data_IF_032431344204
#
_entry.id   IF_032431344204
#
_cell.length_a   1.000
_cell.length_b   1.000
_cell.length_c   1.000
_cell.angle_alpha   90.00
_cell.angle_beta   90.00
_cell.angle_gamma   90.00
#
_symmetry.space_group_name_H-M   'P 1'
#
loop_
_entity.id
_entity.type
_entity.pdbx_description
1 polymer ?
#
# COMPACT_ATOMS: atom_id res chain seq x y z
N UNK A 1 -63.83 -3.53 76.01
CA UNK A 1 -64.71 -2.71 74.49
C UNK A 1 -64.63 -3.32 73.42
N UNK A 2 -65.63 -3.07 72.49
CA UNK A 2 -66.14 -3.91 71.24
C UNK A 2 -65.48 -3.82 70.38
N UNK A 3 -65.12 -4.20 69.18
CA UNK A 3 -63.31 -4.74 68.43
C UNK A 3 -63.65 -3.82 67.31
N UNK A 4 -62.74 -4.17 66.11
CA UNK A 4 -62.38 -4.57 64.61
C UNK A 4 -61.76 -3.74 64.24
N UNK A 5 -61.21 -4.04 62.78
CA UNK A 5 -60.94 -5.04 61.96
C UNK A 5 -59.65 -4.65 61.30
N UNK A 6 -59.19 -5.90 60.75
CA UNK A 6 -58.96 -5.99 59.27
C UNK A 6 -58.02 -5.10 58.44
N UNK A 7 -57.47 -5.15 57.54
CA UNK A 7 -56.17 -6.22 56.92
C UNK A 7 -54.91 -5.90 56.27
N UNK A 8 -54.32 -6.93 55.87
CA UNK A 8 -53.21 -7.12 54.54
C UNK A 8 -53.40 -6.28 53.35
N UNK A 9 -51.78 -5.78 52.87
CA UNK A 9 -51.64 -4.47 51.83
C UNK A 9 -52.22 -4.63 50.18
N UNK A 10 -52.09 -3.86 49.63
CA UNK A 10 -51.93 -3.38 48.27
C UNK A 10 -51.72 -2.53 47.28
N UNK A 11 -50.70 -2.97 46.44
CA UNK A 11 -49.88 -2.34 45.64
C UNK A 11 -51.13 -1.39 44.84
N UNK A 12 -50.94 -0.11 44.13
CA UNK A 12 -51.75 0.57 43.24
C UNK A 12 -50.88 2.30 42.61
N UNK A 13 -50.52 2.08 41.90
CA UNK A 13 -50.22 2.42 40.05
C UNK A 13 -51.24 3.75 40.06
N UNK A 14 -50.10 4.47 39.61
CA UNK A 14 -51.00 5.61 38.56
C UNK A 14 -51.83 7.22 39.36
N UNK A 15 -51.07 7.88 38.97
CA UNK A 15 -51.74 9.12 37.78
C UNK A 15 -50.76 10.20 37.89
N UNK A 16 -50.72 10.53 36.30
CA UNK A 16 -49.90 11.91 35.68
C UNK A 16 -49.92 13.17 36.24
N UNK A 17 -49.07 13.83 35.96
CA UNK A 17 -49.30 15.10 35.37
C UNK A 17 -47.50 15.85 35.07
N UNK A 18 -48.09 16.17 33.50
CA UNK A 18 -46.98 16.44 33.01
C UNK A 18 -45.89 17.52 33.10
N UNK A 19 -44.72 17.68 33.01
CA UNK A 19 -43.81 18.79 32.45
C UNK A 19 -43.20 18.35 30.98
N UNK A 20 -43.26 18.68 29.97
CA UNK A 20 -42.71 18.76 28.70
C UNK A 20 -41.76 19.67 29.25
N UNK A 21 -40.11 19.31 28.67
CA UNK A 21 -39.63 20.01 27.65
C UNK A 21 -39.01 19.30 26.40
N UNK A 22 -39.73 19.39 25.07
CA UNK A 22 -39.20 19.26 23.86
C UNK A 22 -38.10 19.65 23.72
N UNK A 23 -36.74 19.29 23.84
CA UNK A 23 -35.37 18.86 23.63
C UNK A 23 -35.53 18.41 22.21
N UNK A 24 -35.76 18.44 21.30
CA UNK A 24 -35.15 18.02 19.88
C UNK A 24 -33.78 18.43 20.08
N UNK A 25 -32.76 17.33 20.55
CA UNK A 25 -31.79 18.19 20.24
C UNK A 25 -31.60 16.29 18.83
N UNK A 26 -31.71 17.01 17.84
CA UNK A 26 -31.05 16.61 16.56
C UNK A 26 -29.71 16.04 16.67
N UNK A 27 -29.04 15.13 16.99
CA UNK A 27 -27.76 14.48 16.97
C UNK A 27 -27.92 14.77 15.75
N UNK A 28 -27.76 15.55 14.59
CA UNK A 28 -26.93 15.47 13.14
C UNK A 28 -25.58 14.43 13.44
N UNK A 29 -25.91 13.60 12.59
CA UNK A 29 -24.87 12.64 12.66
C UNK A 29 -23.65 13.41 11.70
N UNK A 30 -22.88 13.80 12.56
CA UNK A 30 -21.74 14.41 11.54
C UNK A 30 -21.00 13.48 10.41
N UNK A 31 -21.69 13.17 9.52
CA UNK A 31 -20.95 13.45 8.16
C UNK A 31 -19.47 13.71 8.45
N UNK A 32 -18.70 13.27 8.96
CA UNK A 32 -16.64 13.99 8.48
C UNK A 32 -17.34 13.73 7.01
N UNK A 33 -17.73 14.50 6.10
CA UNK A 33 -17.63 15.21 4.75
C UNK A 33 -16.00 16.09 5.13
N UNK A 34 -15.01 15.30 5.47
CA UNK A 34 -13.53 16.38 5.50
C UNK A 34 -13.56 17.17 4.23
N UNK A 35 -13.62 18.40 4.31
CA UNK A 35 -13.64 19.20 3.46
C UNK A 35 -12.25 18.97 2.94
N UNK A 36 -11.79 18.27 2.15
CA UNK A 36 -10.03 18.16 1.42
C UNK A 36 -9.86 19.59 0.87
N UNK A 37 -9.75 20.23 2.09
CA UNK A 37 -8.16 21.29 1.74
C UNK A 37 -7.94 20.90 0.65
N UNK A 38 -7.67 21.21 -0.69
CA UNK A 38 -6.74 20.66 -1.86
C UNK A 38 -5.21 20.51 -1.19
N UNK A 39 -5.00 19.36 -1.17
CA UNK A 39 -3.60 19.03 -0.59
C UNK A 39 -2.45 18.76 -1.60
N UNK A 40 -2.14 19.86 -1.95
CA UNK A 40 -1.08 19.77 -3.15
C UNK A 40 0.35 19.47 -2.52
N UNK A 41 1.09 18.43 -4.01
CA UNK A 41 1.84 17.40 -3.75
C UNK A 41 2.81 18.60 -4.05
N UNK A 42 4.02 18.81 -3.05
CA UNK A 42 4.96 19.77 -3.14
C UNK A 42 6.21 19.29 -3.89
N UNK A 43 6.89 19.57 -4.49
CA UNK A 43 8.26 18.99 -4.97
C UNK A 43 9.59 20.16 -4.58
N UNK A 44 10.28 19.44 -3.93
CA UNK A 44 11.23 20.07 -2.95
C UNK A 44 12.89 20.09 -3.45
N UNK A 45 12.65 20.38 -5.07
CA UNK A 45 13.61 20.39 -6.06
C UNK A 45 15.02 19.37 -5.43
N UNK A 46 14.16 17.86 -4.94
CA UNK A 46 15.80 16.93 -4.84
C UNK A 46 15.57 16.15 -6.27
N UNK A 47 16.41 14.91 -5.88
CA UNK A 47 16.35 13.85 -7.36
C UNK A 47 14.56 13.01 -7.27
N UNK A 48 14.88 12.72 -8.52
CA UNK A 48 13.56 11.29 -9.03
C UNK A 48 14.80 10.65 -9.56
N UNK A 49 13.90 9.43 -9.52
CA UNK A 49 14.93 8.49 -10.22
C UNK A 49 14.61 8.29 -11.62
N UNK A 50 15.40 8.14 -13.05
CA UNK A 50 15.51 8.67 -14.01
C UNK A 50 16.38 7.63 -14.78
N UNK A 51 16.20 7.69 -16.22
CA UNK A 51 17.36 6.67 -17.03
C UNK A 51 17.29 4.76 -16.59
N UNK A 52 17.71 4.01 -16.87
CA UNK A 52 17.55 2.77 -16.57
C UNK A 52 18.12 2.24 -15.40
N UNK A 53 16.79 1.86 -14.61
CA UNK A 53 17.13 1.38 -13.61
C UNK A 53 16.86 0.11 -12.72
N UNK A 54 17.95 -0.62 -12.31
CA UNK A 54 17.62 -2.44 -11.81
C UNK A 54 16.83 -2.33 -11.25
N UNK A 55 16.00 -3.47 -10.21
CA UNK A 55 15.18 -3.70 -9.21
C UNK A 55 15.79 -5.12 -8.52
N UNK A 56 16.45 -4.39 -7.82
CA UNK A 56 17.45 -5.77 -7.40
C UNK A 56 16.06 -6.74 -6.29
N UNK A 57 15.75 -7.85 -6.23
CA UNK A 57 15.23 -8.69 -5.29
C UNK A 57 16.25 -9.11 -4.13
N UNK A 58 16.29 -9.18 -3.14
CA UNK A 58 16.50 -9.63 -1.56
C UNK A 58 15.42 -10.33 -0.81
N UNK A 59 15.52 -11.96 -1.27
CA UNK A 59 14.68 -12.84 -0.49
C UNK A 59 15.24 -13.41 0.47
N UNK A 60 14.50 -13.00 1.77
CA UNK A 60 15.35 -13.20 3.45
C UNK A 60 14.03 -13.78 3.39
N UNK A 61 14.64 -15.19 3.62
CA UNK A 61 13.80 -16.47 4.47
C UNK A 61 13.26 -17.38 3.33
N UNK A 62 12.39 -18.22 3.62
CA UNK A 62 12.10 -18.84 2.59
C UNK A 62 10.27 -18.68 2.23
N UNK A 63 10.99 -18.72 0.65
CA UNK A 63 9.86 -17.92 -0.41
C UNK A 63 9.81 -19.51 -1.28
N UNK A 64 8.55 -20.02 -1.28
CA UNK A 64 7.88 -20.80 -2.64
C UNK A 64 8.72 -20.55 -3.96
N UNK A 65 8.76 -21.00 -4.88
CA UNK A 65 9.09 -20.93 -6.70
C UNK A 65 7.61 -19.84 -7.13
N UNK A 66 6.90 -20.27 -6.67
CA UNK A 66 5.14 -19.92 -6.90
C UNK A 66 5.07 -18.42 -6.11
N UNK A 67 5.39 -18.33 -5.45
CA UNK A 67 5.79 -17.20 -3.94
C UNK A 67 6.45 -16.15 -4.85
N UNK A 68 7.85 -16.64 -5.28
CA UNK A 68 8.70 -15.88 -6.20
C UNK A 68 8.71 -15.15 -7.48
N UNK A 69 7.68 -16.04 -8.01
CA UNK A 69 7.18 -15.72 -9.55
C UNK A 69 6.53 -14.38 -9.46
N UNK A 70 5.38 -14.39 -8.48
CA UNK A 70 4.14 -13.65 -8.47
C UNK A 70 5.18 -11.86 -8.37
N UNK A 71 5.91 -12.23 -7.09
CA UNK A 71 6.65 -10.75 -7.24
C UNK A 71 7.44 -10.31 -8.35
N UNK A 72 8.13 -10.87 -8.99
CA UNK A 72 9.10 -11.26 -10.26
C UNK A 72 8.44 -11.15 -11.38
N UNK A 73 7.35 -11.96 -11.36
CA UNK A 73 6.14 -11.63 -12.75
C UNK A 73 5.53 -9.95 -12.60
N UNK A 74 5.37 -9.36 -11.33
CA UNK A 74 5.22 -7.98 -10.94
C UNK A 74 6.60 -7.23 -11.72
N UNK A 75 6.98 -7.30 -11.49
CA UNK A 75 8.65 -6.36 -11.67
C UNK A 75 8.63 -6.21 -13.17
N UNK A 76 8.30 -7.64 -13.85
CA UNK A 76 8.75 -7.84 -15.25
C UNK A 76 7.33 -6.92 -16.23
N UNK A 77 6.25 -6.86 -15.12
CA UNK A 77 5.49 -6.27 -16.13
C UNK A 77 4.88 -5.18 -16.08
N UNK A 78 6.09 -3.85 -15.06
CA UNK A 78 6.15 -2.43 -15.13
C UNK A 78 6.31 -1.93 -16.54
N UNK A 79 7.53 -2.55 -16.99
CA UNK A 79 8.02 -2.79 -18.56
C UNK A 79 7.56 -3.07 -19.55
N UNK A 80 6.66 -4.12 -19.16
CA UNK A 80 5.96 -4.75 -20.48
C UNK A 80 4.70 -4.02 -21.42
N UNK A 81 5.70 -4.01 -22.25
CA UNK A 81 5.26 -3.51 -24.16
C UNK A 81 4.14 -4.73 -24.95
N UNK A 82 4.02 -5.60 -24.25
CA UNK A 82 3.49 -6.88 -24.71
C UNK A 82 2.19 -6.48 -25.28
N UNK A 83 2.25 -6.43 -26.63
CA UNK A 83 0.90 -6.08 -27.29
C UNK A 83 -0.36 -6.97 -27.05
N UNK A 84 -0.43 -8.32 -26.17
CA UNK A 84 -1.23 -9.53 -26.31
C UNK A 84 -1.43 -9.21 -24.62
N UNK A 85 -1.11 -8.26 -23.25
CA UNK A 85 -1.56 -7.96 -22.19
C UNK A 85 -2.75 -7.30 -22.56
N UNK A 86 -4.02 -7.69 -21.78
CA UNK A 86 -5.10 -6.92 -21.88
C UNK A 86 -5.12 -6.02 -21.17
N UNK A 87 -5.85 -4.70 -21.18
CA UNK A 87 -6.04 -3.74 -20.50
C UNK A 87 -7.19 -3.46 -19.52
N UNK A 88 -6.88 -3.15 -18.39
CA UNK A 88 -5.88 -2.46 -17.86
C UNK A 88 -4.44 -3.09 -17.28
N UNK A 89 -3.56 -2.55 -17.51
CA UNK A 89 -2.38 -3.70 -17.40
C UNK A 89 -1.22 -2.63 -16.31
N UNK A 90 0.03 -3.46 -15.57
CA UNK A 90 0.35 -3.16 -14.67
C UNK A 90 1.56 -1.97 -14.88
N UNK A 91 2.03 -2.15 -16.21
CA UNK A 91 2.78 -1.19 -17.45
C UNK A 91 1.94 0.17 -17.57
N UNK A 92 0.74 0.24 -17.29
CA UNK A 92 -0.31 1.34 -17.43
C UNK A 92 -0.54 1.91 -16.35
N UNK A 93 -0.46 1.00 -15.40
CA UNK A 93 -0.61 1.97 -14.36
C UNK A 93 0.86 2.56 -13.70
N UNK A 94 1.66 1.94 -14.25
CA UNK A 94 3.25 2.25 -13.86
C UNK A 94 3.75 3.33 -14.49
N UNK A 95 2.46 3.91 -15.48
CA UNK A 95 2.84 5.24 -16.84
C UNK A 95 1.91 6.40 -15.99
N UNK A 96 1.04 5.97 -14.98
CA UNK A 96 0.52 7.19 -13.91
C UNK A 96 1.55 8.21 -13.14
N UNK A 97 3.01 7.28 -12.92
CA UNK A 97 4.29 8.04 -12.67
C UNK A 97 4.63 9.11 -13.50
N UNK A 98 4.69 9.12 -14.38
CA UNK A 98 5.48 9.84 -15.47
C UNK A 98 4.43 11.40 -15.70
N UNK A 99 3.13 11.41 -15.46
CA UNK A 99 3.00 12.61 -14.49
C UNK A 99 3.82 13.39 -13.32
N UNK A 100 4.65 13.48 -12.65
CA UNK A 100 5.30 13.74 -12.08
C UNK A 100 6.44 14.36 -12.55
N UNK A 101 7.26 13.73 -13.66
CA UNK A 101 8.18 13.78 -14.52
C UNK A 101 7.93 14.72 -15.57
N UNK A 102 6.45 14.88 -16.04
CA UNK A 102 6.15 15.72 -17.26
C UNK A 102 5.92 17.14 -16.30
N UNK A 103 5.20 17.48 -14.86
CA UNK A 103 5.43 18.60 -14.72
C UNK A 103 6.99 19.46 -14.08
N UNK A 104 7.50 18.68 -13.71
CA UNK A 104 9.52 19.14 -14.14
C UNK A 104 9.74 20.13 -15.38
N UNK A 105 8.70 19.94 -16.60
CA UNK A 105 9.29 20.09 -17.53
C UNK A 105 10.18 19.96 -18.75
N UNK A 106 10.69 18.51 -17.44
CA UNK A 106 12.60 18.33 -17.62
C UNK A 106 12.83 17.39 -19.14
N UNK A 107 12.62 17.46 -20.03
CA UNK A 107 13.31 17.47 -21.42
C UNK A 107 14.44 17.16 -21.44
N UNK A 108 15.42 17.09 -20.42
CA UNK A 108 16.32 16.55 -20.22
C UNK A 108 16.99 15.44 -19.07
N UNK A 109 15.84 14.86 -18.83
CA UNK A 109 15.51 13.41 -17.88
C UNK A 109 15.96 12.68 -18.52
N UNK A 110 16.63 11.82 -18.95
CA UNK A 110 15.84 10.31 -19.50
C UNK A 110 14.66 9.56 -19.05
N UNK A 111 13.71 9.62 -20.01
CA UNK A 111 12.82 8.54 -18.95
C UNK A 111 13.30 7.53 -18.36
N UNK A 112 12.53 7.36 -17.01
CA UNK A 112 12.14 6.13 -15.62
C UNK A 112 12.30 4.73 -16.75
N UNK A 113 13.43 4.12 -16.67
CA UNK A 113 13.23 2.28 -17.11
C UNK A 113 13.37 1.76 -16.21
N UNK A 114 12.31 0.80 -15.79
CA UNK A 114 12.86 -0.28 -14.83
C UNK A 114 13.28 -1.41 -15.23
N UNK A 115 13.69 -2.76 -14.46
CA UNK A 115 13.63 -3.41 -15.49
C UNK A 115 14.19 -4.64 -14.11
N UNK A 116 13.77 -6.12 -13.99
CA UNK A 116 14.31 -6.92 -13.13
C UNK A 116 16.08 -7.12 -13.01
N UNK A 117 16.38 -7.31 -11.90
CA UNK A 117 17.52 -7.12 -11.83
C UNK A 117 18.31 -8.53 -11.37
N UNK A 118 19.36 -8.50 -10.60
CA UNK A 118 18.89 -9.88 -9.76
C UNK A 118 18.48 -10.12 -8.90
N UNK A 119 18.45 -11.78 -8.35
CA UNK A 119 18.01 -11.85 -7.05
C UNK A 119 18.57 -12.79 -6.83
N UNK A 120 18.60 -12.42 -5.03
CA UNK A 120 19.70 -12.91 -4.01
C UNK A 120 18.91 -13.60 -3.01
N UNK A 121 18.83 -14.71 -2.93
CA UNK A 121 18.31 -16.12 -1.98
C UNK A 121 19.56 -15.86 -0.80
N UNK A 122 18.38 -15.68 0.32
CA UNK A 122 19.04 -15.97 1.91
C UNK A 122 18.03 -16.82 2.68
N UNK A 123 18.12 -18.00 2.23
CA UNK A 123 16.73 -18.82 3.08
C UNK A 123 17.46 -19.14 4.06
N UNK A 124 19.03 -18.90 4.65
CA UNK A 124 19.44 -19.39 5.87
C UNK A 124 19.58 -18.61 7.22
N UNK A 125 18.78 -17.31 6.70
CA UNK A 125 18.09 -16.19 7.47
C UNK A 125 19.70 -15.95 8.06
N UNK A 126 20.45 -15.33 7.66
CA UNK A 126 21.87 -14.66 7.48
C UNK A 126 21.81 -13.56 8.81
N UNK A 127 20.87 -12.75 9.08
CA UNK A 127 20.93 -11.93 10.21
C UNK A 127 19.85 -12.46 11.57
N UNK A 128 18.84 -13.66 11.71
CA UNK A 128 18.05 -14.29 12.35
C UNK A 128 17.07 -13.70 11.97
N UNK A 129 15.75 -14.46 12.75
CA UNK A 129 14.26 -14.02 12.13
C UNK A 129 13.88 -12.76 13.03
N UNK A 130 14.59 -12.51 13.89
CA UNK A 130 14.25 -11.02 14.41
C UNK A 130 14.82 -9.96 13.76
N UNK A 131 14.21 -8.71 12.60
CA UNK A 131 15.44 -7.76 12.15
C UNK A 131 14.77 -6.55 12.77
N UNK A 132 16.05 -5.49 13.20
CA UNK A 132 15.41 -4.02 13.27
C UNK A 132 15.96 -3.40 11.60
N UNK A 133 15.51 -1.96 11.61
CA UNK A 133 15.45 -1.28 10.22
C UNK A 133 17.06 -1.29 9.57
N UNK A 134 17.76 -0.89 10.69
CA UNK A 134 19.39 -1.49 10.55
C UNK A 134 19.63 -2.48 9.63
N UNK A 135 19.45 -3.94 9.79
CA UNK A 135 19.36 -4.73 9.20
C UNK A 135 19.17 -5.12 7.83
N UNK A 136 18.09 -3.88 7.50
CA UNK A 136 16.89 -4.41 6.35
C UNK A 136 18.28 -3.65 5.87
N UNK A 137 19.04 -2.11 6.00
CA UNK A 137 19.43 -1.36 5.40
C UNK A 137 21.05 -2.25 4.76
N UNK A 138 21.41 -3.14 5.97
CA UNK A 138 22.34 -4.16 5.59
C UNK A 138 22.24 -5.17 4.33
N UNK A 139 21.05 -5.89 4.23
CA UNK A 139 20.17 -6.85 4.03
C UNK A 139 20.22 -5.82 2.16
N UNK A 140 19.44 -5.13 1.98
CA UNK A 140 19.85 -4.01 0.95
C UNK A 140 20.85 -3.74 -0.05
N UNK A 141 22.13 -3.84 1.06
CA UNK A 141 23.74 -3.29 0.19
C UNK A 141 24.19 -4.82 -0.26
N UNK A 142 23.26 -5.97 0.37
CA UNK A 142 23.74 -7.02 -0.66
C UNK A 142 23.41 -6.68 -2.33
N UNK A 143 22.78 -5.78 -2.71
CA UNK A 143 22.36 -5.52 -3.88
C UNK A 143 23.05 -4.33 -4.90
N UNK A 144 22.51 -4.50 -6.41
CA UNK A 144 23.38 -3.29 -6.78
C UNK A 144 23.54 -1.90 -6.04
N UNK A 145 24.51 -1.40 -6.49
CA UNK A 145 24.92 0.25 -5.58
C UNK A 145 24.40 1.53 -6.43
N UNK A 146 24.39 0.98 -7.94
CA UNK A 146 24.41 2.26 -8.63
C UNK A 146 22.96 2.08 -9.38
N UNK A 147 22.68 3.41 -9.42
CA UNK A 147 21.10 3.11 -10.74
C UNK A 147 20.16 1.98 -10.36
N UNK A 148 20.04 1.49 -9.19
CA UNK A 148 19.16 0.39 -8.51
C UNK A 148 18.22 0.67 -7.50
N UNK A 149 17.14 0.08 -7.08
CA UNK A 149 16.50 -0.33 -6.38
C UNK A 149 16.61 -1.58 -5.61
N UNK A 150 17.26 -1.77 -4.50
CA UNK A 150 17.03 -3.16 -3.64
C UNK A 150 16.14 -3.29 -2.63
N UNK A 151 15.26 -4.35 -3.48
CA UNK A 151 13.89 -4.57 -2.38
C UNK A 151 14.22 -5.72 -1.57
N UNK A 152 14.26 -5.39 -0.25
CA UNK A 152 14.49 -6.82 0.83
C UNK A 152 12.81 -7.50 0.67
N UNK A 153 12.70 -8.76 0.58
CA UNK A 153 11.60 -9.40 0.97
C UNK A 153 11.70 -10.35 2.04
N UNK A 154 10.71 -9.88 2.67
CA UNK A 154 10.88 -10.72 4.38
C UNK A 154 9.32 -11.86 4.65
N UNK A 155 10.14 -13.44 4.57
CA UNK A 155 9.62 -14.11 4.72
C UNK A 155 8.14 -14.12 5.90
N UNK A 156 7.21 -14.66 5.50
CA UNK A 156 6.02 -14.62 6.74
C UNK A 156 6.56 -14.75 8.28
N UNK A 157 7.40 -16.07 8.08
CA UNK A 157 8.09 -16.18 9.39
C UNK A 157 9.19 -15.05 10.02
N UNK A 158 9.37 -14.43 9.49
CA UNK A 158 10.26 -13.19 10.08
C UNK A 158 9.61 -11.99 10.40
N UNK A 159 10.17 -11.48 11.37
CA UNK A 159 9.77 -10.52 12.58
C UNK A 159 10.82 -9.13 12.08
N UNK A 160 9.70 -8.03 12.20
CA UNK A 160 10.70 -6.62 11.91
C UNK A 160 10.13 -5.56 12.75
N UNK A 161 11.08 -4.96 13.86
CA UNK A 161 10.55 -3.79 14.49
C UNK A 161 9.50 -2.73 13.57
N UNK A 162 7.98 -2.92 14.46
CA UNK A 162 7.04 -2.20 13.74
C UNK A 162 5.98 -1.91 11.93
N UNK A 163 6.69 -3.52 11.74
CA UNK A 163 6.12 -4.24 10.54
C UNK A 163 4.27 -3.78 10.31
N UNK A 164 3.85 -4.13 11.84
CA UNK A 164 2.20 -4.32 12.00
C UNK A 164 1.71 -2.84 11.58
N UNK A 165 2.71 -1.79 11.69
CA UNK A 165 2.07 -0.48 11.72
C UNK A 165 2.54 -0.09 9.98
N UNK A 166 3.34 -0.86 9.87
CA UNK A 166 4.22 0.14 8.22
C UNK A 166 3.97 -0.63 6.79
N UNK A 167 4.03 -1.94 7.10
CA UNK A 167 3.86 -3.21 6.22
C UNK A 167 5.05 -3.12 5.30
N UNK A 168 6.14 -2.66 4.99
CA UNK A 168 6.95 -2.09 4.36
C UNK A 168 7.51 -0.66 4.18
N UNK A 169 8.78 -0.21 3.90
CA UNK A 169 9.32 1.11 3.92
C UNK A 169 9.81 1.72 2.61
N UNK A 170 10.39 2.53 2.25
CA UNK A 170 11.88 2.75 1.41
C UNK A 170 12.48 3.66 2.13
N UNK A 171 13.57 3.77 1.42
CA UNK A 171 14.94 4.86 1.79
C UNK A 171 16.64 4.47 0.77
N UNK A 172 17.05 5.53 1.78
CA UNK A 172 18.55 5.43 0.49
C UNK A 172 19.23 4.86 1.69
N UNK A 173 20.44 4.19 1.32
CA UNK A 173 22.16 4.18 1.88
C UNK A 173 23.08 4.36 0.88
N UNK A 174 24.04 4.88 1.62
CA UNK A 174 25.22 4.97 1.05
C UNK A 174 25.88 4.24 0.72
N UNK A 175 26.16 3.68 -0.75
CA UNK A 175 26.85 2.51 -1.19
C UNK A 175 28.40 2.54 -1.24
N UNK A 176 29.11 1.31 -1.61
CA UNK A 176 30.41 1.62 -1.64
C UNK A 176 30.97 2.72 -2.55
N UNK A 177 32.32 3.37 -2.63
CA UNK A 177 33.18 4.03 -3.07
C UNK A 177 33.68 3.14 -4.23
N UNK A 178 33.10 3.51 -5.47
CA UNK A 178 32.85 3.13 -6.97
C UNK A 178 33.83 4.09 -7.75
N UNK A 179 35.05 4.47 -8.27
CA UNK A 179 35.73 4.94 -9.12
C UNK A 179 35.94 6.43 -8.36
N UNK A 180 36.56 6.07 -7.13
CA UNK A 180 36.88 7.31 -6.50
C UNK A 180 35.46 8.22 -6.34
N UNK A 181 34.34 7.75 -6.06
CA UNK A 181 33.10 8.65 -5.89
C UNK A 181 31.82 7.46 -5.13
N UNK A 182 31.79 8.53 -3.98
CA UNK A 182 30.41 7.23 -3.01
C UNK A 182 28.82 7.56 -3.73
N UNK A 183 28.43 6.60 -4.68
CA UNK A 183 27.18 6.26 -4.97
C UNK A 183 26.08 5.94 -3.72
N UNK A 184 24.24 6.62 -3.68
CA UNK A 184 23.50 6.24 -3.10
C UNK A 184 22.97 5.38 -3.83
N UNK A 185 22.08 4.54 -3.34
CA UNK A 185 21.04 3.15 -3.58
C UNK A 185 19.84 3.44 -2.84
N UNK A 186 18.61 3.39 -3.89
CA UNK A 186 17.40 3.32 -3.34
C UNK A 186 17.03 2.04 -2.16
N UNK A 187 16.76 1.77 -1.86
CA UNK A 187 15.78 0.74 -0.98
C UNK A 187 14.57 0.60 -1.06
N UNK A 188 13.87 -0.65 -0.66
CA UNK A 188 12.46 -0.89 -0.04
C UNK A 188 12.53 -2.50 0.13
N UNK A 189 11.62 -2.48 1.63
CA UNK A 189 11.03 -3.82 2.04
C UNK A 189 9.99 -3.49 2.17
N UNK A 190 9.67 -5.09 1.79
CA UNK A 190 8.43 -5.57 1.92
C UNK A 190 8.41 -6.78 2.94
N UNK A 191 6.94 -6.73 4.19
CA UNK A 191 7.19 -8.33 4.89
C UNK A 191 6.56 -9.09 4.89
N UNK A 192 6.19 -10.21 4.48
CA UNK A 192 4.76 -11.04 3.96
C UNK A 192 3.94 -11.16 4.66
N UNK A 193 2.69 -10.67 5.31
CA UNK A 193 2.06 -10.45 6.14
C UNK A 193 0.79 -11.97 6.68
N UNK A 194 0.99 -12.79 5.97
CA UNK A 194 0.49 -14.25 5.72
C UNK A 194 -0.04 -14.57 7.58
N UNK A 195 1.14 -14.59 8.50
CA UNK A 195 1.41 -14.86 9.49
C UNK A 195 1.20 -13.77 10.29
N UNK A 196 1.17 -12.62 10.47
CA UNK A 196 1.62 -11.46 10.89
C UNK A 196 1.06 -10.05 10.24
N UNK A 197 -0.59 -9.75 11.07
CA UNK A 197 -1.40 -8.50 10.79
C UNK A 197 -2.06 -8.85 8.88
N UNK A 198 -2.46 -9.78 8.50
CA UNK A 198 -2.57 -9.56 7.49
C UNK A 198 -3.96 -8.97 7.21
N UNK A 199 -4.18 -8.38 8.24
CA UNK A 199 -5.80 -7.53 8.31
C UNK A 199 -5.54 -5.99 7.97
N UNK A 200 -4.33 -5.75 8.07
CA UNK A 200 -3.61 -4.61 7.97
C UNK A 200 -3.07 -4.49 6.78
N UNK A 201 -2.07 -5.56 6.33
CA UNK A 201 -0.94 -5.21 5.68
C UNK A 201 -1.56 -6.26 4.06
N UNK A 202 -2.43 -7.17 4.11
CA UNK A 202 -3.21 -7.25 3.12
C UNK A 202 -4.47 -7.23 2.95
N UNK A 203 -4.91 -6.09 3.32
CA UNK A 203 -6.13 -5.76 3.05
C UNK A 203 -5.95 -5.42 1.15
N UNK A 204 -7.14 -5.71 0.54
CA UNK A 204 -8.81 -6.25 1.16
C UNK A 204 -8.80 -7.27 0.82
N UNK A 205 -7.63 -8.53 0.51
CA UNK A 205 -7.53 -10.42 0.92
C UNK A 205 -8.08 -10.68 2.16
N UNK A 206 -7.55 -9.85 3.29
CA UNK A 206 -8.17 -10.28 4.60
C UNK A 206 -8.71 -9.38 5.27
N UNK A 207 -9.80 -9.90 6.43
CA UNK A 207 -10.89 -9.42 6.94
C UNK A 207 -10.47 -8.50 8.11
N UNK A 208 -10.49 -7.14 8.52
CA UNK A 208 -10.39 -6.90 9.59
C UNK A 208 -11.00 -7.09 10.58
N UNK A 209 -10.42 -6.92 11.84
CA UNK A 209 -10.95 -7.63 13.35
C UNK A 209 -12.38 -6.97 13.41
N UNK A 210 -11.70 -5.67 13.54
CA UNK A 210 -13.15 -4.31 13.86
C UNK A 210 -13.57 -3.59 12.82
N UNK A 211 -14.39 -4.16 11.77
CA UNK A 211 -15.42 -3.06 11.10
C UNK A 211 -16.34 -4.62 10.11
N UNK A 212 -17.05 -3.50 10.14
CA UNK A 212 -18.30 -4.36 9.76
C UNK A 212 -18.55 -4.58 8.22
N UNK A 213 -18.53 -6.19 8.18
CA UNK A 213 -19.61 -6.77 6.81
C UNK A 213 -19.57 -6.96 4.97
N UNK A 214 -18.16 -6.38 5.03
CA UNK A 214 -17.50 -7.04 3.59
C UNK A 214 -16.73 -7.82 3.94
N UNK A 215 -16.95 -9.17 3.03
CA UNK A 215 -16.02 -10.55 2.89
C UNK A 215 -15.20 -10.28 1.92
N UNK A 216 -13.69 -10.85 2.65
CA UNK A 216 -12.42 -10.24 2.00
C UNK A 216 -12.20 -10.94 0.96
N UNK A 217 -12.16 -9.65 -0.54
CA UNK A 217 -11.24 -10.31 -2.14
C UNK A 217 -10.58 -11.19 -1.79
N UNK A 218 -11.02 -12.07 -3.12
CA UNK A 218 -10.00 -13.53 -3.45
C UNK A 218 -9.22 -12.79 -3.87
N UNK A 219 -7.64 -12.90 -3.75
CA UNK A 219 -6.27 -12.63 -4.04
C UNK A 219 -6.50 -13.40 -5.39
N UNK A 220 -5.92 -12.21 -6.23
CA UNK A 220 -5.61 -12.84 -7.46
C UNK A 220 -4.52 -13.91 -8.29
N UNK A 221 -3.76 -13.66 -7.08
CA UNK A 221 -2.55 -14.68 -7.11
C UNK A 221 -2.84 -15.95 -6.29
N UNK A 222 -3.86 -16.53 -5.77
CA UNK A 222 -4.11 -17.54 -4.23
C UNK A 222 -3.45 -17.49 -3.62
N UNK A 223 -2.48 -16.69 -3.03
CA UNK A 223 -1.80 -15.85 -1.94
C UNK A 223 -1.69 -14.92 -1.38
N UNK A 224 -2.29 -14.79 -0.26
CA UNK A 224 -2.76 -13.40 -0.04
C UNK A 224 -1.74 -12.47 1.21
N UNK A 225 -0.56 -13.47 1.20
CA UNK A 225 0.02 -12.90 1.59
C UNK A 225 1.35 -12.16 0.51
N UNK A 226 1.51 -12.53 -0.49
CA UNK A 226 2.39 -12.19 -1.65
C UNK A 226 1.38 -11.10 -2.54
N UNK A 227 0.24 -10.88 -2.43
CA UNK A 227 -0.53 -10.36 -3.08
C UNK A 227 -0.94 -9.12 -2.29
N UNK A 228 -0.76 -9.06 -1.00
CA UNK A 228 -0.53 -8.10 0.08
C UNK A 228 0.73 -7.41 -0.38
N UNK A 229 1.97 -8.07 -0.27
CA UNK A 229 3.10 -8.17 -0.86
C UNK A 229 2.98 -7.13 -2.04
N UNK A 230 2.58 -7.31 -3.09
CA UNK A 230 2.31 -6.32 -4.17
C UNK A 230 1.71 -5.04 -4.01
N UNK A 231 0.96 -5.17 -3.65
CA UNK A 231 -0.10 -4.01 -2.82
C UNK A 231 0.86 -2.69 -2.25
N UNK A 232 1.97 -3.22 -1.25
CA UNK A 232 2.84 -2.34 -0.47
C UNK A 232 3.94 -2.22 -1.84
N UNK A 233 4.37 -2.78 -2.04
CA UNK A 233 5.61 -2.81 -3.37
C UNK A 233 5.12 -2.02 -3.84
N UNK A 234 4.15 -1.78 -4.98
CA UNK A 234 3.57 -0.89 -5.69
C UNK A 234 3.52 0.23 -5.36
N UNK A 235 2.97 0.80 -4.09
CA UNK A 235 3.20 1.97 -3.67
C UNK A 235 4.12 2.59 -3.26
N UNK A 236 5.27 1.45 -2.79
CA UNK A 236 6.64 1.68 -2.30
C UNK A 236 7.34 2.25 -3.73
N UNK A 237 7.12 1.40 -4.74
CA UNK A 237 7.59 1.71 -6.09
C UNK A 237 7.73 3.39 -6.61
N UNK A 238 6.45 3.84 -6.36
CA UNK A 238 6.18 4.99 -7.13
C UNK A 238 6.70 6.20 -6.35
N UNK A 239 6.62 5.45 -5.03
CA UNK A 239 7.30 6.87 -3.85
C UNK A 239 8.48 6.64 -3.72
N UNK A 240 9.31 5.83 -3.98
CA UNK A 240 10.58 5.54 -4.61
C UNK A 240 11.11 6.19 -5.53
N UNK A 241 10.07 5.94 -6.80
CA UNK A 241 10.65 6.88 -7.68
C UNK A 241 10.61 8.64 -8.19
N UNK A 242 9.59 8.67 -7.17
CA UNK A 242 9.03 10.09 -7.12
C UNK A 242 9.87 11.00 -6.33
N UNK A 243 10.45 9.96 -5.31
CA UNK A 243 11.29 10.60 -3.87
C UNK A 243 12.05 9.76 -3.40
N UNK A 244 13.14 9.05 -3.86
CA UNK A 244 14.00 8.21 -3.87
C UNK A 244 14.92 8.70 -2.38
N UNK A 245 14.93 9.48 -2.05
CA UNK A 245 16.14 10.55 -1.18
C UNK A 245 15.15 11.52 0.17
N UNK A 246 13.59 11.40 0.09
CA UNK A 246 13.16 12.21 1.03
C UNK A 246 13.11 13.70 0.67
N UNK A 247 13.54 14.12 -0.57
CA UNK A 247 13.36 15.70 -0.75
C UNK A 247 12.97 16.00 -2.71
N UNK A 248 12.38 14.81 -2.80
CA UNK A 248 11.40 14.62 -4.68
C UNK A 248 10.29 15.31 -3.86
N UNK A 249 9.13 14.47 -4.48
CA UNK A 249 7.82 14.34 -4.71
C UNK A 249 7.24 14.64 -2.91
N UNK A 250 6.42 15.33 -2.25
CA UNK A 250 5.71 15.02 -1.11
C UNK A 250 5.04 16.04 -0.26
N UNK A 251 4.20 15.73 -0.09
CA UNK A 251 3.46 16.62 1.42
C UNK A 251 3.23 15.75 3.06
N UNK A 252 3.01 17.13 3.67
CA UNK A 252 3.17 16.83 5.30
C UNK A 252 4.83 16.75 5.87
N UNK A 253 5.05 16.36 6.99
CA UNK A 253 6.37 16.58 7.66
C UNK A 253 7.44 15.42 6.70
N UNK A 254 8.61 15.95 6.90
CA UNK A 254 9.80 15.28 6.31
C UNK A 254 9.85 14.00 7.24
N UNK A 255 9.54 13.48 8.26
CA UNK A 255 9.47 12.61 9.02
C UNK A 255 8.36 11.35 9.02
N UNK A 256 7.56 11.74 8.47
CA UNK A 256 6.07 10.97 8.05
C UNK A 256 5.62 11.42 6.24
N UNK A 257 5.93 11.55 5.54
CA UNK A 257 5.65 12.14 4.31
C UNK A 257 4.44 11.62 3.46
N UNK A 258 3.11 12.27 3.24
CA UNK A 258 2.62 11.44 2.19
C UNK A 258 3.54 11.70 0.71
N UNK A 259 3.52 10.72 -0.14
CA UNK A 259 4.30 10.28 -1.20
C UNK A 259 2.82 9.68 -2.41
N UNK A 260 3.93 9.62 -3.56
CA UNK A 260 2.53 9.40 -4.83
C UNK A 260 2.21 8.35 -4.29
N UNK A 261 2.52 6.49 -3.69
CA UNK A 261 1.64 5.92 -3.69
C UNK A 261 0.71 5.86 -2.32
N UNK A 262 1.59 6.51 -1.37
CA UNK A 262 1.41 6.62 0.22
C UNK A 262 -0.19 7.49 0.42
N UNK A 263 -0.21 8.01 -0.24
CA UNK A 263 -1.42 9.38 -0.07
C UNK A 263 -3.00 8.53 -0.83
N UNK A 264 -3.03 7.84 -1.20
CA UNK A 264 -4.46 7.31 -1.86
C UNK A 264 -4.00 5.57 -1.13
N UNK A 265 -4.47 5.77 0.62
CA UNK A 265 -4.40 4.38 1.26
C UNK A 265 -6.26 3.52 0.80
N UNK A 266 -5.79 2.53 0.18
CA UNK A 266 -6.92 1.30 0.46
C UNK A 266 -8.15 1.69 -1.10
N UNK A 267 -7.19 2.96 -1.79
CA UNK A 267 -8.56 3.30 -3.15
C UNK A 267 -7.60 2.90 -4.18
N UNK A 268 -8.69 1.41 -5.01
CA UNK A 268 -8.19 0.67 -6.04
C UNK A 268 -8.43 0.88 -6.76
N UNK A 269 -10.26 1.19 -7.28
CA UNK A 269 -11.38 1.15 -8.05
C UNK A 269 -12.05 2.30 -7.83
N UNK A 270 -12.76 2.99 -8.97
CA UNK A 270 -13.84 3.86 -8.73
C UNK A 270 -14.61 3.61 -7.32
N UNK A 271 -14.94 4.92 -6.96
CA UNK A 271 -15.96 4.95 -5.45
C UNK A 271 -15.70 4.23 -4.41
N UNK A 272 -14.48 4.29 -4.15
CA UNK A 272 -13.73 3.35 -3.24
C UNK A 272 -14.19 4.31 -1.75
N UNK A 273 -14.15 4.20 -0.45
CA UNK A 273 -14.33 4.75 -0.03
C UNK A 273 -14.26 3.44 1.79
N UNK A 274 -13.72 3.97 2.71
CA UNK A 274 -13.56 3.07 4.00
C UNK A 274 -14.39 1.82 4.10
N UNK A 275 -13.82 0.82 3.62
CA UNK A 275 -14.77 -0.52 3.96
C UNK A 275 -14.48 -1.05 2.86
N UNK A 276 -14.85 -0.44 1.43
CA UNK A 276 -14.77 -0.66 0.06
C UNK A 276 -13.58 -0.52 -1.14
N UNK A 277 -13.27 -0.95 -1.13
CA UNK A 277 -12.20 -1.24 -2.31
C UNK A 277 -12.39 -0.58 -3.82
N UNK A 278 -13.14 -0.09 -3.98
CA UNK A 278 -13.95 0.27 -5.33
C UNK A 278 -14.47 -0.54 -5.97
N UNK A 279 -15.20 -0.03 -7.34
CA UNK A 279 -15.08 -0.88 -8.81
C UNK A 279 -14.19 -1.80 -8.71
N UNK A 280 -13.55 -3.29 -9.13
CA UNK A 280 -13.01 -4.05 -9.51
C UNK A 280 -13.58 -5.38 -10.80
N UNK A 281 -12.49 -5.58 -11.50
CA UNK A 281 -12.59 -6.68 -12.54
C UNK A 281 -12.86 -7.59 -11.21
N UNK A 282 -13.79 -9.03 -11.85
CA UNK A 282 -13.27 -10.10 -11.19
C UNK A 282 -13.21 -11.04 -12.08
N UNK A 283 -12.08 -12.19 -11.62
CA UNK A 283 -12.38 -13.41 -12.76
C UNK A 283 -13.15 -14.44 -12.49
N UNK A 284 -14.27 -14.61 -13.47
CA UNK A 284 -15.31 -15.38 -13.87
C UNK A 284 -14.81 -16.96 -13.25
N UNK A 285 -13.56 -17.48 -12.98
CA UNK A 285 -12.88 -19.03 -13.07
C UNK A 285 -13.00 -19.18 -11.64
N UNK A 286 -11.96 -18.01 -10.94
CA UNK A 286 -11.41 -17.95 -9.88
C UNK A 286 -12.14 -17.53 -8.76
N UNK A 287 -12.97 -16.00 -8.88
CA UNK A 287 -13.43 -15.19 -8.46
C UNK A 287 -12.85 -14.01 -7.61
N UNK A 288 -11.57 -14.10 -7.84
CA UNK A 288 -10.36 -13.27 -8.14
C UNK A 288 -10.78 -11.85 -8.49
N UNK A 289 -10.91 -10.89 -7.50
CA UNK A 289 -10.77 -9.41 -7.26
C UNK A 289 -9.36 -8.16 -8.17
N UNK A 290 -8.72 -8.03 -9.15
CA UNK A 290 -8.27 -7.56 -9.59
C UNK A 290 -8.01 -6.07 -9.59
N UNK A 291 -7.26 -5.28 -10.70
CA UNK A 291 -7.68 -3.96 -11.45
C UNK A 291 -6.23 -3.95 -12.43
N UNK A 292 -5.40 -4.98 -12.27
CA UNK A 292 -4.25 -4.85 -13.40
C UNK A 292 -3.90 -6.24 -13.95
N UNK A 293 -3.84 -6.45 -15.61
CA UNK A 293 -3.46 -7.20 -15.58
C UNK A 293 -1.15 -7.21 -15.93
N UNK A 294 -0.99 -8.33 -15.81
CA UNK A 294 0.48 -8.07 -15.95
C UNK A 294 1.24 -9.52 -16.76
N UNK A 295 2.07 -10.01 -16.68
CA UNK A 295 3.17 -10.84 -17.28
C UNK A 295 2.77 -12.08 -16.84
N UNK A 296 2.81 -13.09 -17.72
CA UNK A 296 2.88 -14.30 -17.04
C UNK A 296 1.25 -14.99 -16.60
N UNK A 297 0.69 -13.87 -17.61
CA UNK A 297 -1.53 -14.26 -17.57
C UNK A 297 -1.54 -13.77 -16.08
N UNK A 298 -0.38 -13.24 -14.96
CA UNK A 298 -0.81 -12.73 -13.78
C UNK A 298 -1.92 -11.43 -13.60
N UNK A 299 -2.51 -11.29 -12.34
CA UNK A 299 -3.33 -10.28 -12.48
C UNK A 299 -2.94 -10.07 -11.01
N UNK A 300 -3.30 -8.44 -10.91
CA UNK A 300 -2.98 -7.75 -9.99
C UNK A 300 -4.19 -6.87 -9.42
N UNK A 301 -4.05 -6.42 -7.96
CA UNK A 301 -4.91 -5.13 -7.34
C UNK A 301 -3.59 -4.11 -7.17
N UNK A 302 -3.33 -3.33 -7.80
CA UNK A 302 -2.55 -1.95 -7.63
C UNK A 302 -3.56 -0.36 -6.62
N UNK A 303 -2.30 0.15 -5.72
CA UNK A 303 -3.25 1.47 -5.35
C UNK A 303 -3.49 2.60 -6.48
N UNK A 304 -4.72 3.13 -6.24
CA UNK A 304 -4.62 4.03 -6.95
C UNK A 304 -3.20 4.65 -6.48
N UNK A 305 -2.69 6.08 -7.81
CA UNK A 305 -1.71 7.13 -7.31
C UNK A 305 -2.22 8.20 -7.29
N UNK A 306 -1.53 9.46 -6.45
CA UNK A 306 -2.01 10.43 -6.38
C UNK A 306 -1.75 11.36 -7.35
N UNK A 307 -2.35 11.61 -8.24
CA UNK A 307 -2.67 12.95 -9.57
C UNK A 307 -2.15 14.03 -9.40
N UNK A 308 -0.48 14.54 -9.91
CA UNK A 308 -0.34 15.78 -8.89
C UNK A 308 -1.56 16.86 -10.51
N UNK A 309 -1.72 16.38 -10.90
CA UNK A 309 -2.57 17.66 -11.83
C UNK A 309 -4.14 17.53 -11.54
N UNK A 310 -4.12 16.54 -11.13
CA UNK A 310 -6.12 16.75 -10.83
C UNK A 310 -6.03 16.78 -9.15
N UNK A 311 -4.97 17.00 -8.50
CA UNK A 311 -4.90 16.88 -7.05
C UNK A 311 -5.58 15.59 -6.31
N UNK A 312 -6.18 14.64 -6.80
CA UNK A 312 -6.96 13.45 -6.25
C UNK A 312 -6.26 12.23 -6.46
N UNK A 313 -6.71 11.47 -5.83
CA UNK A 313 -6.56 9.60 -6.14
C UNK A 313 -7.13 9.24 -7.02
N UNK A 314 -6.13 8.51 -7.78
CA UNK A 314 -6.78 8.05 -9.31
C UNK A 314 -6.20 6.86 -9.46
N UNK A 315 -7.23 6.15 -9.10
CA UNK A 315 -7.14 4.58 -9.59
C UNK A 315 -7.04 3.90 -11.32
N UNK A 316 -5.95 2.69 -11.08
CA UNK A 316 -6.39 2.79 -12.58
C UNK A 316 -7.42 2.29 -13.61
N UNK A 317 -7.58 3.35 -14.59
CA UNK A 317 -8.59 2.59 -15.52
C UNK A 317 -9.70 4.01 -15.64
N UNK A 318 -9.01 4.88 -14.48
CA UNK A 318 -9.80 6.31 -14.56
C UNK A 318 -9.57 7.34 -15.52
N UNK A 319 -8.52 7.23 -16.72
CA UNK A 319 -7.76 8.06 -17.62
C UNK A 319 -9.01 8.78 -17.95
N UNK A 320 -9.47 9.87 -17.83
CA UNK A 320 -10.63 10.63 -19.43
C UNK A 320 -9.18 11.10 -19.74
#
# INVERSE_FOLDING_TARGET
>A
MVPSFATQPFLQVILVAALFPFSLASGVGESIQRQQQPFFFQYHNGHLLAGKVSINLIWYGKFTPSQRAIISDFILSLSSSAPKTAQPSVATWWKATDKYYQLLNYRKLRRLVLSLGSQIMDEDYSMGKLLAGRQIELLAAKGHQENAINVVLTSADVAVNGFCSICGTHGFSKGKIIKGKRHKFAYIWVGNSETQCPAQCAWPFHQPMNRPKSPPLVAPNKDVGLDGMVINLASLLASTATNPFGNGYFHGPKEDPLEAGSACPGVYGLGAYPDYAGELSVDPRSGASYNANGANRRKYLLPALFDPFTNSCSPLGTGR
#
